data_IF_956106751770
#
_entry.id   IF_956106751770
#
_cell.length_a   1.000
_cell.length_b   1.000
_cell.length_c   1.000
_cell.angle_alpha   90.00
_cell.angle_beta   90.00
_cell.angle_gamma   90.00
#
_symmetry.space_group_name_H-M   'P 1'
#
loop_
_entity.id
_entity.type
_entity.pdbx_description
1 polymer ?
#
# COMPACT_ATOMS: atom_id res chain seq x y z
N UNK A 1 -27.77 18.99 14.29
CA UNK A 1 -26.43 19.02 13.51
C UNK A 1 -25.43 17.85 13.58
N UNK A 2 -25.38 17.67 12.27
CA UNK A 2 -24.88 16.47 11.92
C UNK A 2 -22.97 17.25 11.35
N UNK A 3 -22.07 17.04 12.12
CA UNK A 3 -20.92 16.97 12.33
C UNK A 3 -20.49 16.56 11.18
N UNK A 4 -20.25 17.41 10.43
CA UNK A 4 -18.96 16.94 8.73
C UNK A 4 -18.06 16.59 9.89
N UNK A 5 -17.71 15.08 10.00
CA UNK A 5 -15.90 15.08 10.19
C UNK A 5 -15.75 14.68 9.37
N UNK A 6 -14.65 15.78 8.79
CA UNK A 6 -13.69 15.42 8.42
C UNK A 6 -12.78 14.49 9.06
N UNK A 7 -12.60 13.36 8.14
CA UNK A 7 -11.31 12.46 8.80
C UNK A 7 -10.32 13.06 8.30
N UNK A 8 -10.18 14.02 9.42
CA UNK A 8 -8.21 14.59 9.28
C UNK A 8 -7.25 13.29 9.24
N UNK A 9 -7.02 13.28 8.06
CA UNK A 9 -5.86 11.90 7.61
C UNK A 9 -5.09 11.56 8.54
N UNK A 10 -4.34 12.88 9.11
CA UNK A 10 -3.10 12.75 9.92
C UNK A 10 -3.43 12.08 11.82
N UNK A 11 -4.91 11.49 11.92
CA UNK A 11 -5.11 11.01 13.25
C UNK A 11 -5.42 9.35 12.58
N UNK A 12 -5.25 8.94 11.32
CA UNK A 12 -5.59 7.34 10.94
C UNK A 12 -4.15 6.79 11.88
N UNK A 13 -5.39 5.52 12.30
CA UNK A 13 -4.53 4.40 12.98
C UNK A 13 -3.46 3.67 12.30
N UNK A 14 -2.44 3.37 12.74
CA UNK A 14 -1.33 2.62 12.49
C UNK A 14 -2.13 1.19 11.71
N UNK A 15 -3.21 0.51 11.80
CA UNK A 15 -3.66 0.12 11.18
C UNK A 15 -3.88 -0.16 9.87
N UNK A 16 -4.15 1.33 9.28
CA UNK A 16 -4.28 1.69 7.88
C UNK A 16 -3.01 1.38 7.08
N UNK A 17 -1.98 1.70 7.72
CA UNK A 17 -0.41 1.10 7.05
C UNK A 17 -0.07 -0.12 7.31
N UNK A 18 -1.02 -0.85 7.73
CA UNK A 18 -0.55 -2.32 7.63
C UNK A 18 -1.51 -3.04 6.76
N UNK A 19 -2.49 -2.46 6.37
CA UNK A 19 -3.89 -2.86 5.26
C UNK A 19 -3.55 -2.82 4.49
N UNK A 20 -2.75 -1.12 3.81
CA UNK A 20 -2.25 -0.74 2.83
C UNK A 20 -1.14 -2.19 2.04
N UNK A 21 -0.35 -2.09 3.14
CA UNK A 21 0.88 -3.11 2.80
C UNK A 21 0.18 -4.88 2.42
N UNK A 22 -0.99 -4.53 3.11
CA UNK A 22 -1.73 -6.27 3.09
C UNK A 22 -2.00 -5.90 1.27
N UNK A 23 -2.53 -5.03 1.08
CA UNK A 23 -3.53 -5.25 -0.67
C UNK A 23 -2.32 -5.35 -1.44
N UNK A 24 -1.38 -4.78 -1.18
CA UNK A 24 0.15 -4.30 -1.60
C UNK A 24 0.24 -5.84 -2.45
N UNK A 25 0.56 -6.74 -1.34
CA UNK A 25 1.06 -8.23 -0.91
C UNK A 25 -0.04 -9.24 -1.57
N UNK A 26 -1.34 -8.35 -1.78
CA UNK A 26 -2.47 -9.59 -2.66
C UNK A 26 -2.27 -9.48 -4.18
N UNK A 27 -1.88 -7.91 -4.61
CA UNK A 27 -1.70 -7.97 -6.07
C UNK A 27 -0.11 -7.55 -6.59
N UNK A 28 1.03 -7.27 -5.73
CA UNK A 28 1.97 -6.76 -6.47
C UNK A 28 3.47 -8.07 -5.91
N UNK A 29 4.11 -8.93 -6.49
CA UNK A 29 5.48 -9.65 -6.49
C UNK A 29 6.13 -9.42 -7.31
N UNK A 30 6.75 -8.55 -7.32
CA UNK A 30 8.15 -8.70 -8.46
C UNK A 30 9.53 -9.30 -8.33
N UNK A 31 9.93 -10.62 -8.89
CA UNK A 31 11.15 -11.57 -8.55
C UNK A 31 12.32 -10.86 -9.19
N UNK A 32 13.41 -10.83 -8.81
CA UNK A 32 14.48 -10.52 -9.03
C UNK A 32 14.78 -11.50 -10.01
N UNK A 33 14.43 -11.08 -11.54
CA UNK A 33 15.07 -12.39 -12.68
C UNK A 33 16.17 -11.73 -13.33
N UNK A 34 17.12 -11.98 -14.19
CA UNK A 34 18.23 -11.28 -14.87
C UNK A 34 17.78 -11.21 -16.44
N UNK A 35 16.81 -11.65 -16.63
CA UNK A 35 16.44 -11.72 -18.50
C UNK A 35 15.75 -11.50 -18.97
N UNK A 36 14.52 -9.93 -18.48
CA UNK A 36 13.37 -9.38 -18.87
C UNK A 36 13.27 -7.74 -18.21
N UNK A 37 13.17 -7.02 -19.12
CA UNK A 37 12.60 -5.48 -19.41
C UNK A 37 11.87 -5.07 -18.91
N UNK A 38 10.34 -5.76 -19.13
CA UNK A 38 9.33 -6.23 -18.89
C UNK A 38 9.12 -7.08 -17.42
N UNK A 39 9.08 -6.27 -15.94
CA UNK A 39 9.07 -7.31 -15.64
C UNK A 39 7.85 -8.10 -14.73
N UNK A 40 8.05 -9.19 -14.38
CA UNK A 40 6.72 -10.29 -14.45
C UNK A 40 6.11 -9.77 -12.46
N UNK A 41 5.20 -9.74 -12.37
CA UNK A 41 4.28 -10.08 -11.10
C UNK A 41 3.79 -11.96 -11.24
N UNK A 42 4.31 -12.36 -9.76
CA UNK A 42 3.82 -13.54 -9.59
C UNK A 42 2.55 -13.42 -9.01
N UNK A 43 2.42 -12.54 -8.74
CA UNK A 43 0.55 -12.28 -7.95
C UNK A 43 -0.38 -12.19 -9.01
N UNK A 44 -1.68 -13.08 -9.09
CA UNK A 44 -2.86 -12.79 -9.24
C UNK A 44 -3.41 -10.80 -9.13
N UNK A 45 -3.41 -10.51 -10.07
CA UNK A 45 -4.01 -9.07 -10.06
C UNK A 45 -5.79 -8.62 -9.71
N UNK A 46 -6.12 -9.39 -8.93
CA UNK A 46 -7.43 -9.74 -8.14
C UNK A 46 -7.15 -9.45 -6.74
N UNK A 47 -7.91 -8.80 -6.38
CA UNK A 47 -8.69 -8.53 -4.65
C UNK A 47 -8.96 -10.05 -4.22
N UNK A 48 -8.37 -10.99 -4.46
CA UNK A 48 -9.05 -12.07 -4.01
C UNK A 48 -8.41 -12.95 -2.67
N UNK A 49 -7.40 -12.19 -2.06
CA UNK A 49 -6.61 -13.10 -0.85
C UNK A 49 -5.60 -14.21 -1.05
N UNK A 50 -5.50 -13.92 -2.56
CA UNK A 50 -4.43 -14.53 -2.58
C UNK A 50 -2.36 -14.72 -1.86
N UNK A 51 -2.68 -13.58 -1.19
CA UNK A 51 -1.65 -13.34 -0.22
C UNK A 51 -1.97 -14.36 1.22
N UNK A 52 -3.24 -14.72 1.34
CA UNK A 52 -3.76 -15.68 2.29
C UNK A 52 -3.50 -17.23 1.92
N UNK A 53 -4.35 -17.65 0.72
CA UNK A 53 -4.58 -18.60 -0.61
C UNK A 53 -3.82 -19.23 -0.91
N UNK A 54 -2.37 -18.34 -1.75
CA UNK A 54 -1.11 -18.68 -2.31
C UNK A 54 -1.95 -18.14 -3.55
N UNK A 55 -0.74 -18.66 -4.84
CA UNK A 55 -0.74 -17.87 -5.93
C UNK A 55 -0.18 -19.38 -6.79
N UNK A 56 -0.08 -20.43 -6.31
CA UNK A 56 -0.02 -21.54 -7.33
C UNK A 56 -0.80 -22.75 -6.40
N UNK A 57 -1.53 -23.44 -7.12
CA UNK A 57 -1.74 -24.87 -6.94
C UNK A 57 -1.28 -25.63 -5.71
N UNK A 58 -0.07 -26.03 -6.12
CA UNK A 58 1.54 -26.22 -4.60
C UNK A 58 1.13 -25.42 -3.32
N UNK A 59 1.34 -24.13 -3.98
CA UNK A 59 1.03 -23.70 -2.67
C UNK A 59 -0.25 -23.34 -1.92
N UNK A 60 -1.21 -23.59 -2.71
CA UNK A 60 -3.10 -23.42 -2.20
C UNK A 60 -2.94 -25.06 -1.55
N UNK A 61 -2.42 -26.17 -1.87
CA UNK A 61 -2.61 -27.24 -1.48
C UNK A 61 -1.67 -27.28 -0.12
N UNK A 62 -0.57 -27.03 0.02
CA UNK A 62 0.42 -26.83 1.19
C UNK A 62 -0.54 -25.89 2.43
N UNK A 63 -0.91 -25.00 2.05
CA UNK A 63 -2.06 -24.00 3.46
C UNK A 63 -3.02 -24.50 3.51
N UNK A 64 -3.54 -25.86 3.39
CA UNK A 64 -4.99 -26.13 3.67
C UNK A 64 -4.73 -27.57 4.22
N UNK A 65 -5.78 -27.90 5.08
CA UNK A 65 -6.00 -29.25 5.76
C UNK A 65 -6.81 -29.52 5.22
N UNK A 66 -6.09 -30.97 4.21
CA UNK A 66 -6.77 -31.52 2.97
C UNK A 66 -8.48 -32.40 3.64
N UNK A 67 -9.57 -32.07 2.93
CA UNK A 67 -10.42 -33.20 3.80
C UNK A 67 -11.30 -32.45 4.50
N UNK A 68 -11.07 -31.15 5.17
CA UNK A 68 -11.55 -30.35 6.49
C UNK A 68 -12.23 -29.05 6.00
N UNK A 69 -11.68 -28.48 5.39
CA UNK A 69 -11.88 -27.09 4.43
C UNK A 69 -11.55 -26.17 5.08
N UNK A 70 -10.36 -26.46 5.77
CA UNK A 70 -9.72 -25.69 6.65
C UNK A 70 -8.39 -25.21 6.47
N UNK A 71 -7.99 -24.09 6.72
CA UNK A 71 -6.00 -23.51 6.85
C UNK A 71 -5.69 -24.58 7.64
N UNK A 72 -4.35 -25.01 7.14
CA UNK A 72 -3.32 -25.40 8.32
C UNK A 72 -2.98 -24.55 9.23
N UNK A 73 -3.03 -25.32 10.45
CA UNK A 73 -2.69 -24.13 11.81
C UNK A 73 -1.85 -24.60 12.41
N UNK A 74 -0.51 -24.01 12.83
CA UNK A 74 0.31 -24.05 13.48
C UNK A 74 0.08 -24.36 15.30
N UNK A 75 1.24 -23.88 15.77
CA UNK A 75 0.85 -24.33 17.84
C UNK A 75 0.09 -22.62 18.02
N UNK A 76 -0.62 -23.08 18.89
CA UNK A 76 -1.68 -21.62 19.10
C UNK A 76 -2.41 -21.51 18.38
N UNK A 77 -2.79 -22.21 17.31
CA UNK A 77 -3.86 -21.40 15.59
C UNK A 77 -3.41 -20.47 15.35
N UNK A 78 -1.95 -19.94 15.10
CA UNK A 78 -0.64 -19.67 14.38
C UNK A 78 -0.54 -20.03 13.25
N UNK A 79 -0.14 -19.33 12.16
CA UNK A 79 0.54 -19.89 11.21
C UNK A 79 1.41 -20.87 11.06
N UNK A 80 1.39 -21.96 10.57
CA UNK A 80 2.52 -22.45 10.88
C UNK A 80 3.93 -22.66 10.27
N UNK A 81 5.08 -22.78 10.57
CA UNK A 81 6.24 -22.47 10.46
C UNK A 81 6.90 -22.82 9.46
N UNK A 82 6.54 -21.55 8.43
CA UNK A 82 7.47 -21.80 7.32
C UNK A 82 8.51 -20.72 7.26
N UNK A 83 9.47 -20.49 5.98
CA UNK A 83 9.77 -19.19 5.72
C UNK A 83 9.28 -17.87 5.92
N UNK A 84 9.70 -17.14 6.37
CA UNK A 84 9.07 -15.60 6.90
C UNK A 84 8.10 -14.94 5.55
N UNK A 85 6.53 -15.08 5.91
CA UNK A 85 6.50 -14.37 5.00
C UNK A 85 4.29 -14.04 5.78
N UNK A 86 4.65 -12.71 5.88
CA UNK A 86 2.92 -12.21 5.84
C UNK A 86 1.45 -12.63 6.54
N UNK A 87 0.96 -11.67 7.00
CA UNK A 87 -0.84 -11.88 7.54
C UNK A 87 -0.78 -10.54 8.09
N UNK A 88 -2.36 -9.54 7.98
CA UNK A 88 -3.27 -9.80 8.03
C UNK A 88 -4.53 -8.75 7.45
N UNK A 89 -5.62 -9.01 7.38
CA UNK A 89 -6.68 -8.40 6.69
C UNK A 89 -7.54 -7.43 7.64
N UNK A 90 -7.85 -5.80 6.96
CA UNK A 90 -9.43 -5.53 6.97
C UNK A 90 -9.68 -4.18 6.16
N UNK A 91 -10.58 -4.25 5.21
CA UNK A 91 -11.80 -3.28 5.45
C UNK A 91 -11.61 -1.71 4.62
N UNK A 92 -12.90 -1.90 3.77
CA UNK A 92 -13.28 -0.77 2.67
C UNK A 92 -13.24 0.45 3.54
N UNK A 93 -13.06 0.61 5.12
CA UNK A 93 -12.90 2.20 5.39
C UNK A 93 -11.34 2.71 5.14
N UNK A 94 -10.83 1.88 5.11
CA UNK A 94 -9.38 2.38 5.12
C UNK A 94 -9.16 2.77 4.02
N UNK A 95 -9.23 2.18 3.11
CA UNK A 95 -9.61 2.77 1.09
C UNK A 95 -10.00 3.96 0.95
N UNK A 96 -10.74 4.95 1.68
CA UNK A 96 -11.44 5.42 0.89
C UNK A 96 -10.31 6.89 1.57
N UNK A 97 -9.69 6.64 2.27
CA UNK A 97 -8.69 7.33 3.71
C UNK A 97 -7.48 7.72 2.72
N UNK A 98 -7.00 7.00 1.58
CA UNK A 98 -6.20 7.33 0.30
C UNK A 98 -6.18 7.86 -0.36
N UNK A 99 -7.60 7.82 -1.08
CA UNK A 99 -8.16 8.88 -2.71
C UNK A 99 -8.83 9.66 -2.54
N UNK A 100 -9.08 9.96 -0.86
CA UNK A 100 -10.61 10.94 -0.55
C UNK A 100 -11.75 10.73 -1.05
N UNK A 101 -12.43 11.68 -0.62
CA UNK A 101 -14.19 11.64 -1.03
C UNK A 101 -14.25 11.81 -2.51
N UNK A 102 -13.64 12.75 -2.79
CA UNK A 102 -13.38 13.17 -4.74
C UNK A 102 -12.77 11.97 -5.66
N UNK A 103 -11.80 10.79 -4.65
CA UNK A 103 -11.31 10.02 -5.56
C UNK A 103 -12.18 8.78 -5.79
N UNK A 104 -12.60 8.75 -4.44
CA UNK A 104 -13.51 7.55 -4.50
C UNK A 104 -14.93 7.62 -5.58
N UNK A 105 -15.21 8.99 -5.50
CA UNK A 105 -16.41 9.13 -6.52
C UNK A 105 -15.97 9.32 -7.56
N UNK A 106 -14.92 9.91 -8.32
CA UNK A 106 -14.48 9.73 -9.55
C UNK A 106 -13.69 8.73 -10.42
N UNK A 107 -13.83 7.42 -9.74
CA UNK A 107 -13.17 6.00 -9.80
C UNK A 107 -14.12 5.11 -10.04
N UNK A 108 -15.22 5.64 -9.19
CA UNK A 108 -16.58 4.83 -9.17
C UNK A 108 -15.91 3.53 -8.10
N UNK A 109 -15.62 4.08 -6.94
CA UNK A 109 -15.28 3.00 -6.15
C UNK A 109 -15.46 2.62 -4.99
N UNK A 110 -16.76 3.38 -4.87
CA UNK A 110 -17.89 2.80 -4.25
C UNK A 110 -18.67 1.73 -4.18
N UNK A 111 -19.06 1.13 -2.71
CA UNK A 111 -19.91 -0.17 -3.16
C UNK A 111 -20.96 0.30 -2.73
N UNK A 112 -21.90 -0.49 -2.80
CA UNK A 112 -23.90 -0.22 -2.41
C UNK A 112 -23.73 -1.35 -1.01
N UNK A 113 -24.60 -0.48 -0.37
CA UNK A 113 -24.72 -1.33 1.14
C UNK A 113 -26.14 -2.35 0.72
N UNK A 114 -26.67 -2.29 -0.35
CA UNK A 114 -27.72 -3.54 -0.02
C UNK A 114 -27.83 -3.82 -1.75
N UNK A 115 -27.98 -4.84 -2.47
CA UNK A 115 -28.10 -5.11 -4.11
C UNK A 115 -26.88 -4.96 -4.23
N UNK A 116 -27.06 -4.99 -6.02
CA UNK A 116 -25.72 -5.83 -6.81
C UNK A 116 -25.45 -4.18 -7.52
N UNK A 117 -24.06 -4.12 -8.04
CA UNK A 117 -23.25 -2.89 -8.89
C UNK A 117 -22.40 -3.51 -9.75
N UNK A 118 -23.16 -4.31 -10.78
CA UNK A 118 -22.63 -4.92 -12.12
C UNK A 118 -21.83 -3.85 -12.40
N UNK A 119 -20.47 -4.07 -12.28
CA UNK A 119 -20.34 -3.09 -13.18
C UNK A 119 -19.10 -3.97 -14.06
N UNK A 120 -19.00 -4.78 -14.60
CA UNK A 120 -18.21 -5.97 -14.83
C UNK A 120 -18.28 -5.75 -16.25
N UNK A 121 -16.75 -5.18 -17.11
CA UNK A 121 -16.63 -5.25 -17.95
C UNK A 121 -14.98 -6.44 -18.66
N UNK A 122 -16.03 -7.44 -19.10
CA UNK A 122 -14.93 -8.24 -20.29
C UNK A 122 -13.75 -7.72 -21.09
N UNK A 123 -13.89 -6.74 -21.55
CA UNK A 123 -12.81 -5.78 -21.89
C UNK A 123 -12.09 -4.84 -21.54
N UNK A 124 -12.23 -5.01 -20.14
CA UNK A 124 -11.29 -4.20 -19.18
C UNK A 124 -10.18 -5.11 -19.02
N UNK A 125 -8.59 -4.72 -18.65
CA UNK A 125 -7.67 -5.33 -18.44
C UNK A 125 -7.22 -4.88 -16.59
N UNK A 126 -7.70 -6.11 -16.06
CA UNK A 126 -7.05 -5.94 -14.57
C UNK A 126 -5.60 -6.24 -13.76
N UNK A 127 -4.75 -6.70 -14.83
CA UNK A 127 -3.50 -6.33 -14.77
C UNK A 127 -3.03 -5.39 -13.73
N UNK A 128 -1.97 -5.84 -13.03
CA UNK A 128 -1.53 -4.90 -11.30
C UNK A 128 -0.77 -3.82 -12.39
N UNK A 129 -0.54 -2.18 -12.84
CA UNK A 129 0.20 -1.94 -13.69
C UNK A 129 1.55 -1.65 -13.40
N UNK A 130 2.44 -1.21 -14.24
CA UNK A 130 4.03 -1.64 -13.19
C UNK A 130 4.26 -0.03 -12.40
N UNK A 131 4.03 1.27 -13.02
CA UNK A 131 4.13 2.10 -12.44
C UNK A 131 3.35 2.32 -10.96
N UNK A 132 1.94 1.40 -10.66
CA UNK A 132 1.33 1.33 -9.57
C UNK A 132 2.04 0.66 -8.42
N UNK A 133 2.99 -0.71 -8.96
CA UNK A 133 3.54 -1.57 -8.12
C UNK A 133 5.05 -0.50 -7.73
N UNK A 134 5.66 -0.52 -8.76
CA UNK A 134 7.14 0.34 -8.59
C UNK A 134 7.45 1.56 -8.15
N UNK A 135 6.27 2.35 -8.04
CA UNK A 135 6.00 3.57 -7.72
C UNK A 135 5.08 3.86 -6.99
N UNK A 136 3.76 4.18 -7.59
CA UNK A 136 2.72 4.74 -6.50
C UNK A 136 2.13 4.51 -5.78
N UNK A 137 1.79 3.14 -5.37
CA UNK A 137 1.17 2.19 -4.38
C UNK A 137 2.24 2.39 -3.16
N UNK A 138 3.48 2.54 -3.42
CA UNK A 138 4.72 2.77 -2.07
C UNK A 138 4.75 3.56 -1.39
N UNK A 139 3.82 4.80 -1.60
CA UNK A 139 3.63 6.21 -0.88
C UNK A 139 3.43 5.46 0.77
N UNK A 140 2.94 4.09 1.38
CA UNK A 140 2.31 3.81 2.29
C UNK A 140 3.91 3.55 3.13
N UNK A 141 4.95 3.61 2.56
CA UNK A 141 6.42 3.44 3.13
C UNK A 141 6.57 5.03 3.97
N UNK A 142 6.10 5.81 3.54
CA UNK A 142 5.69 7.23 4.63
C UNK A 142 5.26 7.35 6.37
N UNK A 143 3.89 5.96 5.85
CA UNK A 143 3.11 5.78 6.92
C UNK A 143 3.77 5.20 8.29
N UNK A 144 4.74 4.55 7.66
CA UNK A 144 5.76 3.63 8.84
C UNK A 144 5.96 4.45 10.11
N UNK A 145 5.80 4.25 11.33
CA UNK A 145 6.13 4.48 12.37
C UNK A 145 7.82 4.23 12.56
N UNK A 146 8.28 5.03 13.65
CA UNK A 146 9.69 4.75 13.57
C UNK A 146 9.48 3.58 14.89
N UNK A 147 8.43 3.34 15.79
CA UNK A 147 8.54 2.48 16.96
C UNK A 147 7.07 1.53 16.59
N UNK A 148 7.56 0.40 17.48
CA UNK A 148 6.21 -1.17 17.61
C UNK A 148 6.17 -0.91 18.85
N UNK A 149 4.89 -0.91 19.11
CA UNK A 149 4.45 -0.47 20.92
C UNK A 149 3.36 -2.07 20.92
N UNK A 150 3.31 -2.15 22.19
CA UNK A 150 2.61 -3.35 22.84
C UNK A 150 1.21 -2.51 23.47
N UNK A 151 0.09 -2.77 23.82
CA UNK A 151 -0.86 -2.78 25.18
C UNK A 151 -1.46 -3.78 25.54
N UNK A 152 -1.82 -3.63 27.42
CA UNK A 152 -2.25 -4.56 27.81
C UNK A 152 -4.14 -4.18 27.34
N UNK A 153 -4.80 -4.68 27.76
CA UNK A 153 -6.30 -5.11 27.58
C UNK A 153 -6.74 -4.43 28.08
N UNK A 154 -6.23 -3.17 29.11
CA UNK A 154 -7.07 -2.22 29.49
C UNK A 154 -6.20 -0.86 28.57
N UNK A 155 -5.70 -1.11 27.56
CA UNK A 155 -4.46 -0.04 27.02
C UNK A 155 -3.60 0.31 27.37
N UNK A 156 -2.48 0.17 28.71
CA UNK A 156 -1.90 0.75 29.24
C UNK A 156 -1.07 0.19 28.71
N UNK A 157 0.49 1.17 28.36
CA UNK A 157 1.56 0.70 27.81
C UNK A 157 2.38 -0.75 27.93
N UNK A 158 2.47 -1.79 27.32
CA UNK A 158 3.38 -2.67 27.72
C UNK A 158 4.45 -2.75 26.97
N UNK A 159 4.66 -2.95 26.24
CA UNK A 159 6.32 -2.97 25.28
C UNK A 159 6.34 -1.54 24.37
N UNK A 160 7.27 -1.29 24.14
CA UNK A 160 8.09 -0.05 23.27
C UNK A 160 8.84 0.17 22.43
N UNK A 161 9.34 -0.68 21.52
CA UNK A 161 10.39 -1.20 21.00
C UNK A 161 10.72 -0.58 19.35
N UNK A 162 12.36 -0.09 19.21
CA UNK A 162 12.40 0.45 17.63
C UNK A 162 11.93 0.03 16.57
N UNK A 163 11.01 -0.23 15.50
CA UNK A 163 10.99 -0.57 14.43
C UNK A 163 11.88 -1.47 13.59
N UNK A 164 12.84 -1.26 13.63
CA UNK A 164 13.76 -1.90 12.89
C UNK A 164 14.46 -2.94 13.85
N UNK A 165 14.28 -3.58 15.00
CA UNK A 165 14.45 -4.72 15.66
C UNK A 165 13.71 -5.77 14.98
N UNK A 166 12.44 -5.43 14.11
CA UNK A 166 11.45 -6.15 14.27
C UNK A 166 11.20 -7.05 12.61
N UNK A 167 11.68 -6.24 11.95
CA UNK A 167 12.39 -7.15 10.65
C UNK A 167 12.20 -8.40 10.89
N UNK A 168 11.78 -8.93 9.42
CA UNK A 168 11.47 -10.58 9.79
C UNK A 168 11.86 -11.26 11.04
N UNK A 169 10.94 -10.76 11.97
CA UNK A 169 10.98 -11.33 13.56
C UNK A 169 9.50 -11.50 13.97
N UNK A 170 9.31 -13.07 14.02
CA UNK A 170 8.42 -13.55 14.41
C UNK A 170 7.72 -13.34 15.75
N UNK A 171 8.89 -12.19 16.80
CA UNK A 171 8.27 -11.84 18.18
C UNK A 171 7.53 -11.10 18.45
N UNK A 172 6.98 -10.59 17.30
CA UNK A 172 5.83 -9.53 17.90
C UNK A 172 4.26 -10.47 17.88
N UNK A 173 4.29 -10.92 17.50
CA UNK A 173 3.28 -12.47 17.35
C UNK A 173 3.62 -13.79 18.25
N UNK A 174 4.82 -14.38 18.15
CA UNK A 174 5.05 -15.55 19.01
C UNK A 174 5.41 -15.57 20.62
N UNK A 175 5.72 -13.66 20.77
CA UNK A 175 6.33 -13.86 22.58
C UNK A 175 5.03 -13.29 22.92
N UNK A 176 4.18 -14.06 23.37
CA UNK A 176 2.37 -13.82 24.18
C UNK A 176 2.99 -13.12 25.56
N UNK A 177 4.31 -12.95 26.05
CA UNK A 177 4.75 -12.57 27.68
C UNK A 177 4.96 -10.90 27.65
N UNK A 178 5.98 -10.52 26.43
CA UNK A 178 6.09 -9.11 25.99
C UNK A 178 4.85 -8.10 24.65
N UNK A 179 4.86 -9.55 24.19
CA UNK A 179 4.14 -9.04 22.75
C UNK A 179 2.33 -9.65 22.56
N UNK A 180 2.35 -10.60 21.41
CA UNK A 180 1.15 -11.26 20.89
C UNK A 180 0.07 -10.49 20.30
N UNK A 181 -0.17 -11.13 19.53
CA UNK A 181 -1.56 -10.60 18.53
C UNK A 181 -2.46 -9.32 18.67
N UNK A 182 -3.14 -9.74 20.37
CA UNK A 182 -3.97 -8.97 20.92
C UNK A 182 -3.48 -7.77 21.37
N UNK A 183 -2.37 -7.94 21.53
CA UNK A 183 -1.55 -6.65 22.59
C UNK A 183 -1.25 -5.70 20.63
N UNK A 184 -0.56 -5.80 19.83
CA UNK A 184 -0.50 -5.67 18.57
C UNK A 184 -1.16 -5.15 17.67
N UNK A 185 -2.72 -5.85 17.95
CA UNK A 185 -3.39 -5.63 17.67
C UNK A 185 -4.18 -3.97 18.33
N UNK A 186 -4.07 -3.79 19.54
CA UNK A 186 -4.58 -2.57 20.32
C UNK A 186 -3.84 -1.53 19.25
N UNK A 187 -2.23 -1.81 19.34
CA UNK A 187 -1.05 -0.89 18.76
C UNK A 187 -2.04 -0.38 17.44
N UNK A 188 -2.03 -1.08 16.69
CA UNK A 188 -2.40 -1.06 15.42
C UNK A 188 -3.60 -0.40 15.44
N UNK A 189 -4.36 -0.42 16.46
CA UNK A 189 -6.33 0.20 16.05
C UNK A 189 -5.99 1.74 17.41
N UNK A 190 -5.18 1.73 17.98
CA UNK A 190 -5.19 3.14 18.57
C UNK A 190 -3.98 4.01 18.76
N UNK A 191 -3.30 3.64 18.29
CA UNK A 191 -2.05 4.73 18.02
C UNK A 191 -1.85 5.15 16.20
N UNK A 192 -1.48 6.33 15.94
CA UNK A 192 -1.23 7.02 14.90
C UNK A 192 -0.16 6.18 14.15
N UNK A 193 -0.52 6.13 12.52
CA UNK A 193 0.50 6.45 11.86
C UNK A 193 1.93 7.65 11.43
N UNK A 194 2.51 7.22 10.98
CA UNK A 194 3.21 8.42 10.86
C UNK A 194 2.56 9.21 9.77
N UNK A 195 3.23 10.71 9.69
CA UNK A 195 2.58 11.46 8.51
C UNK A 195 2.61 11.11 6.90
N UNK A 196 1.85 11.15 6.09
CA UNK A 196 1.63 11.28 4.65
C UNK A 196 2.95 11.99 3.75
N UNK A 197 3.91 12.17 4.04
CA UNK A 197 4.82 13.02 3.61
C UNK A 197 6.18 12.48 2.49
N UNK A 198 7.24 13.48 2.29
CA UNK A 198 8.40 12.90 1.58
C UNK A 198 9.01 12.64 2.11
N UNK A 199 9.05 12.11 3.28
CA UNK A 199 10.21 11.76 4.69
C UNK A 199 10.02 10.27 5.20
N UNK A 200 11.04 9.29 5.03
CA UNK A 200 11.32 8.03 5.41
C UNK A 200 11.75 8.18 7.19
N UNK A 201 10.92 7.14 7.88
CA UNK A 201 11.24 7.16 9.61
C UNK A 201 13.46 5.98 9.07
N UNK A 202 14.04 6.84 9.96
CA UNK A 202 15.50 6.22 9.92
C UNK A 202 15.26 4.63 10.04
N UNK A 203 14.49 4.00 10.60
CA UNK A 203 14.36 2.38 10.67
C UNK A 203 13.95 1.76 9.12
N UNK A 204 13.60 2.55 8.05
CA UNK A 204 13.31 2.26 6.78
C UNK A 204 14.18 2.64 6.18
N UNK A 205 14.43 4.08 6.29
CA UNK A 205 15.73 4.96 5.35
C UNK A 205 17.40 4.73 5.37
N UNK A 206 17.83 4.00 6.72
CA UNK A 206 19.01 4.14 7.25
C UNK A 206 19.64 2.51 7.76
N UNK A 207 18.52 1.94 8.47
CA UNK A 207 18.38 0.64 8.93
C UNK A 207 17.46 -0.54 8.30
N UNK A 208 17.15 -0.34 7.26
CA UNK A 208 16.10 -1.41 6.86
C UNK A 208 17.14 -2.90 6.58
N UNK A 209 16.73 -3.79 7.16
CA UNK A 209 17.08 -5.35 7.44
C UNK A 209 18.33 -5.47 8.30
N UNK A 210 18.65 -4.34 8.94
CA UNK A 210 20.10 -4.32 9.42
C UNK A 210 20.44 -5.49 10.15
N UNK A 211 21.67 -5.94 10.14
CA UNK A 211 22.13 -6.94 11.16
C UNK A 211 23.21 -6.57 11.83
N UNK A 212 24.20 -6.07 11.15
CA UNK A 212 25.25 -5.42 11.80
C UNK A 212 25.05 -3.31 12.08
N UNK A 213 25.86 -2.73 12.63
CA UNK A 213 26.26 -1.40 12.44
C UNK A 213 26.25 -0.83 11.16
N UNK A 214 25.60 -0.31 10.73
CA UNK A 214 26.16 0.30 9.25
C UNK A 214 26.00 -0.42 8.07
N UNK A 215 25.86 -1.48 7.74
CA UNK A 215 25.04 -2.51 7.08
C UNK A 215 23.44 -2.52 6.16
N UNK A 216 22.82 -1.48 7.12
CA UNK A 216 21.05 -1.26 6.79
C UNK A 216 21.04 -0.39 5.30
N UNK A 217 19.64 -0.92 4.85
CA UNK A 217 19.60 -0.50 3.47
C UNK A 217 18.69 0.66 3.39
N UNK A 218 18.33 1.09 2.64
CA UNK A 218 17.97 2.71 2.45
C UNK A 218 16.42 2.41 1.35
N UNK A 219 15.67 2.02 1.99
CA UNK A 219 14.18 1.98 0.80
C UNK A 219 13.79 3.05 0.02
N UNK A 220 13.84 4.18 0.24
CA UNK A 220 13.55 5.09 -0.50
C UNK A 220 14.62 5.48 -1.61
N UNK A 221 15.67 5.02 -1.54
CA UNK A 221 16.90 5.14 -2.75
C UNK A 221 16.57 3.40 -3.47
N UNK A 222 15.94 2.50 -2.90
CA UNK A 222 15.31 1.09 -3.21
C UNK A 222 14.31 1.37 -4.27
N UNK A 223 13.53 2.24 -3.59
CA UNK A 223 12.04 2.48 -4.31
C UNK A 223 12.34 3.05 -5.76
N UNK A 224 13.00 4.08 -5.65
CA UNK A 224 14.02 5.14 -6.55
C UNK A 224 14.67 4.34 -7.88
N UNK A 225 16.14 3.40 -7.42
CA UNK A 225 16.67 2.28 -8.30
C UNK A 225 15.53 1.55 -8.55
N UNK A 226 14.50 0.91 -8.16
CA UNK A 226 13.05 0.19 -8.52
C UNK A 226 12.39 1.06 -9.81
N UNK A 227 12.08 1.88 -9.57
CA UNK A 227 11.54 2.69 -10.68
C UNK A 227 12.52 2.86 -11.84
N UNK A 228 13.77 2.91 -11.60
CA UNK A 228 14.63 3.00 -12.63
C UNK A 228 15.18 1.51 -13.42
N UNK A 229 15.11 0.51 -12.89
CA UNK A 229 14.85 -0.55 -12.85
C UNK A 229 14.02 -1.16 -14.36
N UNK A 230 12.34 -0.65 -13.57
CA UNK A 230 11.69 -0.94 -13.86
C UNK A 230 11.18 0.07 -15.35
N UNK A 231 12.10 1.30 -15.70
CA UNK A 231 12.03 1.41 -16.97
C UNK A 231 10.61 2.51 -17.02
N UNK A 232 10.71 3.04 -15.25
CA UNK A 232 8.99 4.00 -15.03
C UNK A 232 9.54 5.05 -15.91
N UNK A 233 8.43 5.76 -16.71
CA UNK A 233 8.39 7.17 -17.21
C UNK A 233 8.77 8.21 -16.48
N UNK A 234 9.29 10.08 -16.49
CA UNK A 234 9.13 10.52 -15.66
C UNK A 234 7.94 10.73 -15.28
N UNK A 235 8.07 11.56 -13.85
CA UNK A 235 7.29 12.11 -13.43
C UNK A 235 6.22 13.19 -13.87
N UNK A 236 7.07 13.93 -14.71
CA UNK A 236 5.99 14.47 -15.88
C UNK A 236 5.13 13.74 -16.98
N UNK A 237 6.02 12.81 -17.04
CA UNK A 237 5.24 12.13 -18.08
C UNK A 237 3.74 11.18 -17.40
N UNK A 238 4.14 10.99 -16.23
CA UNK A 238 2.82 10.76 -15.56
C UNK A 238 1.85 11.86 -15.12
N UNK A 239 2.11 13.23 -14.96
CA UNK A 239 1.75 14.07 -14.75
C UNK A 239 0.88 14.27 -15.66
N UNK A 240 1.18 14.42 -16.87
CA UNK A 240 0.43 14.16 -18.49
C UNK A 240 -0.60 13.06 -18.44
N UNK A 241 -0.22 11.71 -18.50
CA UNK A 241 -1.16 10.80 -18.48
C UNK A 241 -2.04 10.80 -17.54
N UNK A 242 -2.47 11.59 -16.12
CA UNK A 242 -3.29 12.34 -15.51
C UNK A 242 -3.96 13.73 -15.90
N UNK A 243 -3.88 13.89 -16.61
CA UNK A 243 -4.29 15.41 -17.04
C UNK A 243 -3.58 16.51 -16.50
N UNK A 244 -2.59 16.64 -15.95
CA UNK A 244 -1.56 17.64 -14.78
C UNK A 244 -0.58 17.83 -15.93
N UNK A 245 -0.60 19.77 -16.03
CA UNK A 245 0.37 20.35 -16.83
C UNK A 245 1.71 19.42 -16.67
N UNK A 246 3.15 19.23 -16.93
CA UNK A 246 3.97 18.75 -17.19
C UNK A 246 4.52 20.48 -16.27
N UNK A 247 5.46 19.96 -15.53
CA UNK A 247 6.44 21.37 -14.84
C UNK A 247 7.65 21.51 -15.53
N UNK A 248 7.81 22.74 -16.18
CA UNK A 248 9.13 23.30 -17.07
C UNK A 248 10.44 23.24 -15.89
N UNK A 249 9.88 24.00 -14.60
CA UNK A 249 10.90 24.73 -14.11
C UNK A 249 10.49 23.81 -12.46
N UNK A 250 11.60 24.04 -11.37
CA UNK A 250 11.49 24.06 -9.92
C UNK A 250 10.72 25.01 -9.55
N UNK A 251 10.07 25.86 -9.93
CA UNK A 251 9.65 26.60 -9.23
C UNK A 251 8.09 26.15 -8.61
N UNK A 252 7.50 26.74 -8.12
CA UNK A 252 5.55 26.61 -7.47
C UNK A 252 4.93 27.32 -8.44
N UNK A 253 4.92 28.14 -9.33
CA UNK A 253 4.37 29.37 -9.83
C UNK A 253 3.76 28.32 -11.37
N UNK A 254 3.09 29.08 -11.97
CA UNK A 254 2.90 28.40 -13.19
C UNK A 254 4.18 27.73 -14.55
N UNK A 255 3.51 26.79 -14.89
CA UNK A 255 4.14 25.80 -15.55
C UNK A 255 5.38 25.07 -14.80
N UNK A 256 5.17 25.72 -13.12
CA UNK A 256 6.52 24.71 -12.42
C UNK A 256 5.91 23.49 -11.59
N UNK A 257 6.22 23.20 -10.36
CA UNK A 257 5.88 22.44 -9.70
C UNK A 257 4.78 22.54 -8.70
N UNK A 258 3.53 22.80 -9.48
CA UNK A 258 2.17 23.72 -8.99
C UNK A 258 1.86 22.56 -7.75
N UNK A 259 2.23 21.71 -7.23
CA UNK A 259 1.38 20.71 -6.40
C UNK A 259 2.28 20.29 -5.37
N UNK A 260 3.39 20.92 -5.19
CA UNK A 260 4.50 21.01 -4.69
C UNK A 260 4.43 22.40 -3.87
N UNK A 261 5.39 22.00 -2.24
CA UNK A 261 5.13 22.68 -1.36
C UNK A 261 6.46 23.67 -1.90
N UNK A 262 7.03 24.88 -1.39
CA UNK A 262 8.26 25.41 -1.51
C UNK A 262 9.55 24.63 -1.58
N UNK A 263 9.69 24.07 -0.21
CA UNK A 263 10.42 23.32 0.52
C UNK A 263 10.83 22.00 -0.54
N UNK A 264 9.89 21.33 -1.02
CA UNK A 264 9.98 19.95 -1.86
C UNK A 264 10.25 20.28 -3.12
N UNK A 265 10.09 21.56 -3.29
CA UNK A 265 10.40 21.67 -4.96
C UNK A 265 11.94 21.94 -5.24
N UNK A 266 12.48 22.69 -3.65
CA UNK A 266 14.24 23.22 -3.84
C UNK A 266 14.93 21.92 -3.21
N UNK A 267 14.08 21.01 -2.62
CA UNK A 267 14.68 19.47 -2.60
C UNK A 267 15.32 18.93 -3.69
N UNK A 268 14.08 18.81 -4.65
CA UNK A 268 13.85 18.27 -6.13
C UNK A 268 14.95 18.93 -7.33
N UNK A 269 14.77 20.10 -6.94
CA UNK A 269 15.88 21.12 -7.37
C UNK A 269 17.54 20.76 -7.29
N UNK A 270 17.74 20.75 -6.03
CA UNK A 270 19.04 20.31 -5.38
C UNK A 270 19.68 18.67 -6.34
N UNK A 271 18.76 18.18 -6.31
CA UNK A 271 18.92 16.29 -6.68
C UNK A 271 18.76 16.72 -8.61
N UNK A 272 18.07 17.10 -8.92
CA UNK A 272 17.61 16.92 -10.70
C UNK A 272 18.21 18.11 -11.24
N UNK A 273 18.70 17.97 -12.28
CA UNK A 273 19.17 19.03 -13.44
C UNK A 273 18.04 19.32 -14.03
N UNK A 274 16.77 18.83 -14.62
CA UNK A 274 15.77 19.52 -15.10
C UNK A 274 14.34 18.54 -14.44
N UNK A 275 13.42 19.16 -14.21
CA UNK A 275 11.87 18.73 -13.51
C UNK A 275 11.38 17.23 -14.58
N UNK A 276 12.11 16.85 -15.90
CA UNK A 276 11.66 15.85 -16.67
C UNK A 276 12.87 14.59 -16.41
N UNK A 277 13.74 15.04 -15.29
CA UNK A 277 14.72 13.37 -14.99
C UNK A 277 13.90 13.05 -13.35
N UNK A 278 12.73 13.97 -13.17
CA UNK A 278 12.62 13.37 -11.69
C UNK A 278 12.08 12.02 -12.14
N UNK A 279 12.38 11.43 -11.07
CA UNK A 279 11.86 9.76 -11.14
C UNK A 279 10.54 9.78 -10.14
N UNK A 280 9.36 9.00 -11.07
CA UNK A 280 7.67 8.92 -10.60
C UNK A 280 7.85 9.06 -9.14
N UNK A 281 8.42 8.20 -8.53
CA UNK A 281 8.41 7.91 -6.56
C UNK A 281 8.67 9.25 -6.04
N UNK A 282 10.06 9.80 -6.53
CA UNK A 282 10.44 10.99 -5.71
C UNK A 282 9.24 12.22 -5.92
N UNK A 283 9.01 12.51 -7.30
CA UNK A 283 8.24 13.20 -7.86
C UNK A 283 6.77 13.68 -6.74
N UNK A 284 5.78 12.22 -6.99
CA UNK A 284 4.89 12.10 -6.31
C UNK A 284 4.90 12.06 -5.28
N UNK A 285 5.78 10.99 -4.51
CA UNK A 285 6.27 11.38 -2.79
C UNK A 285 6.22 12.78 -1.91
N UNK A 286 6.29 13.54 -3.16
CA UNK A 286 6.85 14.96 -2.79
C UNK A 286 5.65 16.18 -2.91
N UNK A 287 4.55 15.28 -3.75
CA UNK A 287 3.31 16.26 -4.00
C UNK A 287 2.49 16.59 -2.92
N UNK A 288 2.23 17.81 -2.56
CA UNK A 288 0.84 18.09 -1.08
C UNK A 288 -0.51 17.30 -1.33
N UNK A 289 -0.53 16.54 -0.46
CA UNK A 289 -1.79 15.57 -0.32
C UNK A 289 -3.18 16.29 -0.81
N UNK A 290 -3.82 15.83 -1.56
CA UNK A 290 -5.19 16.48 -2.10
C UNK A 290 -5.97 16.63 -0.61
N UNK A 291 -7.12 17.39 -0.65
CA UNK A 291 -8.13 17.46 0.61
C UNK A 291 -8.56 16.19 1.26
N UNK A 292 -8.43 15.70 2.39
CA UNK A 292 -8.94 14.75 2.32
C UNK A 292 -8.35 13.28 1.81
N UNK A 293 -7.38 13.34 1.40
CA UNK A 293 -6.61 12.12 0.65
C UNK A 293 -5.06 11.65 1.61
N UNK A 294 -4.24 10.51 1.40
CA UNK A 294 -2.89 10.49 2.15
C UNK A 294 -1.92 10.97 0.83
N UNK A 295 -2.41 11.23 -0.55
CA UNK A 295 -1.49 11.28 -1.56
C UNK A 295 -2.02 12.62 -2.18
N UNK A 296 -1.21 13.15 -2.85
CA UNK A 296 -0.85 14.15 -4.37
C UNK A 296 -1.76 13.57 -5.63
N UNK A 297 -2.01 15.01 -6.35
CA UNK A 297 -2.95 14.29 -7.31
C UNK A 297 -2.14 13.33 -8.53
N UNK A 298 -1.05 13.16 -8.57
CA UNK A 298 -0.58 12.19 -9.52
C UNK A 298 -0.72 10.91 -9.20
N UNK A 299 -0.63 10.64 -7.87
CA UNK A 299 -0.45 9.47 -7.08
C UNK A 299 -1.84 8.73 -6.60
N UNK A 300 -2.70 9.84 -6.44
CA UNK A 300 -4.50 9.43 -6.51
C UNK A 300 -4.56 9.36 -7.90
N UNK A 301 -4.00 9.60 -9.11
CA UNK A 301 -4.87 9.03 -10.11
C UNK A 301 -4.21 7.79 -10.45
N UNK A 302 -3.18 7.42 -10.12
CA UNK A 302 -2.75 6.38 -11.06
C UNK A 302 -3.10 5.35 -9.86
N UNK A 303 -3.12 5.38 -8.42
CA UNK A 303 -3.96 4.67 -7.48
C UNK A 303 -5.78 4.72 -8.13
N UNK A 304 -6.24 5.22 -7.97
CA UNK A 304 -7.58 5.49 -8.72
C UNK A 304 -8.01 4.81 -9.69
N UNK A 305 -7.31 4.85 -10.73
CA UNK A 305 -7.54 4.13 -12.05
C UNK A 305 -6.42 2.63 -11.73
N UNK A 306 -5.60 2.25 -11.12
CA UNK A 306 -5.66 0.63 -11.09
C UNK A 306 -6.72 -0.22 -9.91
N UNK A 307 -7.00 0.28 -9.23
CA UNK A 307 -8.35 0.47 -8.51
C UNK A 307 -9.45 0.08 -9.14
N UNK A 308 -9.73 1.04 -10.10
CA UNK A 308 -11.15 1.01 -10.84
C UNK A 308 -10.90 -0.38 -11.78
N UNK A 309 -9.92 -0.73 -12.50
CA UNK A 309 -9.76 -1.91 -13.04
C UNK A 309 -9.56 -2.83 -12.42
N UNK A 310 -8.89 -2.86 -11.29
CA UNK A 310 -9.50 -4.21 -10.13
C UNK A 310 -10.91 -4.57 -10.03
N UNK A 311 -11.64 -3.25 -9.48
CA UNK A 311 -12.85 -3.47 -9.85
C UNK A 311 -14.09 -4.07 -10.89
N UNK A 312 -13.91 -2.78 -11.57
CA UNK A 312 -14.55 -3.11 -13.30
C UNK A 312 -13.57 -5.15 -14.09
N UNK A 313 -12.78 -4.95 -14.13
CA UNK A 313 -12.28 -6.36 -14.81
C UNK A 313 -12.49 -7.34 -13.84
N UNK A 314 -12.78 -7.27 -12.70
CA UNK A 314 -13.20 -8.70 -11.68
C UNK A 314 -14.54 -9.56 -12.20
N UNK A 315 -14.48 -10.52 -13.03
CA UNK A 315 -15.69 -11.40 -13.12
C UNK A 315 -16.31 -11.66 -11.67
N UNK A 316 -15.44 -12.21 -10.99
CA UNK A 316 -15.97 -12.82 -9.21
C UNK A 316 -15.61 -11.11 -8.55
N UNK A 317 -15.80 -10.13 -8.82
CA UNK A 317 -16.26 -9.32 -7.90
C UNK A 317 -17.72 -8.93 -7.14
N UNK A 318 -17.32 -9.19 -5.68
CA UNK A 318 -18.63 -9.50 -4.98
C UNK A 318 -19.62 -8.52 -5.11
N UNK A 319 -19.82 -7.30 -5.93
CA UNK A 319 -21.32 -6.57 -5.97
C UNK A 319 -21.60 -7.41 -7.82
N UNK A 320 -21.49 -7.95 -7.81
CA UNK A 320 -21.85 -8.81 -9.10
C UNK A 320 -22.95 -9.69 -9.13
N UNK A 321 -24.03 -9.39 -10.51
CA UNK A 321 -25.34 -10.14 -10.51
C UNK A 321 -25.04 -11.45 -10.69
N UNK A 322 -24.03 -11.71 -10.37
CA UNK A 322 -23.59 -13.37 -12.14
C UNK A 322 -24.34 -14.49 -11.59
N UNK A 323 -25.06 -14.97 -11.74
CA UNK A 323 -26.05 -16.49 -10.93
C UNK A 323 -25.62 -17.45 -10.96
N UNK A 324 -23.99 -17.43 -11.88
CA UNK A 324 -23.06 -18.72 -11.71
C UNK A 324 -22.22 -18.60 -10.65
N UNK A 325 -21.69 -17.14 -10.37
CA UNK A 325 -20.37 -16.70 -9.25
C UNK A 325 -20.23 -15.67 -8.65
N UNK A 326 -21.46 -14.71 -8.68
CA UNK A 326 -21.57 -13.45 -8.06
C UNK A 326 -22.65 -14.51 -6.38
N UNK A 327 -22.46 -13.54 -5.68
CA UNK A 327 -23.51 -13.64 -4.22
C UNK A 327 -25.22 -13.47 -4.81
N UNK A 328 -25.88 -13.81 -3.41
CA UNK A 328 -27.21 -13.69 -3.21
C UNK A 328 -27.58 -11.96 -3.11
N UNK A 329 -28.59 -11.54 -3.47
CA UNK A 329 -29.03 -10.54 -2.73
C UNK A 329 -28.96 -10.44 -1.28
N UNK A 330 -28.48 -9.96 -0.52
CA UNK A 330 -28.92 -9.88 0.89
C UNK A 330 -29.98 -8.58 1.42
#
# INVERSE_FOLDING_TARGET
>A
MVANLHLEVEFLSVSLTHFGQFIDHDVISTPILKESRNQINQKTSFLDLSVTYGNTLDGQNDLRELGTGRLQEGINRLLPTGPPGSECLAGEECFKSVLGEEGMNMFGLRSKRFGFNTLYDPSANPSTRNAFGAAAYRFGHSLVGSLVEAFNEDFTPRAREPMEDHFFSTRLIRDFTTFGPDAIARWMTTQFKSRADRFLTPAIRNRLFQTMPGNGFDLGSLNIQRGRDHGIPSYNRWRQFCGLQPALHFGIGPLGLTNHCASAARALQSVYSHPEDIDLFAGGMSETPVPGALVGPTFRCIIGLQFMYFKIGDRFFYENAFVPTGFTAG
#
